data_IF_318826775686
#
_entry.id   IF_318826775686
#
_cell.length_a   1.000
_cell.length_b   1.000
_cell.length_c   1.000
_cell.angle_alpha   90.00
_cell.angle_beta   90.00
_cell.angle_gamma   90.00
#
_symmetry.space_group_name_H-M   'P 1'
#
loop_
_entity.id
_entity.type
_entity.pdbx_description
1 polymer ?
#
# COMPACT_ATOMS: atom_id res chain seq x y z
N UNK A 1 38.21 -1.39 -10.89
CA UNK A 1 38.00 -2.74 -9.80
C UNK A 1 36.41 -2.68 -9.65
N UNK A 2 36.44 -3.69 -10.08
CA UNK A 2 34.30 -3.02 -9.78
C UNK A 2 34.39 -3.89 -8.75
N UNK A 3 33.95 -3.27 -7.81
CA UNK A 3 33.45 -3.38 -6.16
C UNK A 3 31.92 -4.54 -6.13
N UNK A 4 32.42 -5.86 -6.07
CA UNK A 4 31.34 -6.60 -6.46
C UNK A 4 29.97 -5.76 -5.49
N UNK A 5 28.87 -6.10 -6.22
CA UNK A 5 27.71 -5.61 -5.95
C UNK A 5 27.43 -6.68 -4.56
N UNK A 6 27.18 -6.15 -3.60
CA UNK A 6 26.89 -6.61 -2.61
C UNK A 6 25.48 -7.44 -2.86
N UNK A 7 24.98 -8.75 -3.03
CA UNK A 7 23.82 -9.42 -3.52
C UNK A 7 22.85 -8.82 -1.97
N UNK A 8 21.46 -8.73 -2.69
CA UNK A 8 20.36 -8.24 -2.28
C UNK A 8 20.36 -9.24 -1.25
N UNK A 9 19.81 -8.48 0.34
CA UNK A 9 19.95 -9.81 1.50
C UNK A 9 18.44 -9.45 1.69
N UNK A 10 17.55 -8.24 2.12
CA UNK A 10 16.47 -8.22 2.28
C UNK A 10 15.23 -7.99 0.44
N UNK A 11 14.10 -8.43 0.72
CA UNK A 11 13.63 -8.72 -0.46
C UNK A 11 12.14 -8.04 0.31
N UNK A 12 11.55 -7.02 -0.70
CA UNK A 12 10.10 -6.38 -0.22
C UNK A 12 9.68 -6.79 -1.45
N UNK A 13 8.21 -7.76 -1.43
CA UNK A 13 7.02 -7.67 -2.07
C UNK A 13 5.43 -7.44 -1.62
N UNK A 14 5.50 -6.96 -2.39
CA UNK A 14 4.26 -6.05 -2.49
C UNK A 14 3.11 -7.56 -2.76
N UNK A 15 2.21 -7.71 -2.01
CA UNK A 15 0.77 -8.54 -2.36
C UNK A 15 -0.08 -7.31 -2.39
N UNK A 16 -1.12 -7.94 -3.13
CA UNK A 16 -2.57 -7.40 -3.28
C UNK A 16 -3.71 -8.78 -2.37
N UNK A 17 -4.80 -8.49 -2.14
CA UNK A 17 -5.82 -9.47 -1.85
C UNK A 17 -6.26 -10.56 -2.65
N UNK A 18 -5.14 -10.72 -3.90
CA UNK A 18 -5.04 -12.34 -4.11
C UNK A 18 -4.14 -13.06 -3.54
N UNK A 19 -3.60 -12.30 -2.91
CA UNK A 19 -2.13 -13.07 -2.20
C UNK A 19 -1.09 -14.03 -2.94
N UNK A 20 -0.69 -14.84 -2.83
CA UNK A 20 0.31 -15.48 -3.81
C UNK A 20 0.01 -15.96 -5.33
N UNK A 21 -1.51 -16.00 -5.71
CA UNK A 21 -1.71 -16.03 -7.10
C UNK A 21 -2.06 -14.65 -7.94
N UNK A 22 -1.31 -13.59 -7.34
CA UNK A 22 -1.52 -12.06 -7.75
C UNK A 22 -0.19 -11.96 -8.05
N UNK A 23 0.92 -12.50 -7.42
CA UNK A 23 2.51 -12.42 -7.17
C UNK A 23 2.72 -12.90 -8.39
N UNK A 24 4.13 -12.13 -9.36
CA UNK A 24 4.91 -12.27 -10.64
C UNK A 24 5.97 -13.77 -9.69
N UNK A 25 6.20 -14.94 -10.81
CA UNK A 25 6.88 -16.16 -10.38
C UNK A 25 8.34 -15.37 -9.93
N UNK A 26 8.65 -14.51 -10.07
CA UNK A 26 9.92 -14.43 -9.50
C UNK A 26 9.82 -13.51 -8.10
N UNK A 27 8.50 -12.92 -7.80
CA UNK A 27 7.73 -12.37 -6.62
C UNK A 27 7.84 -13.81 -5.79
N UNK A 28 6.89 -14.39 -5.81
CA UNK A 28 6.24 -15.93 -5.80
C UNK A 28 7.30 -16.95 -4.92
N UNK A 29 8.42 -16.70 -5.75
CA UNK A 29 9.48 -17.79 -5.60
C UNK A 29 10.82 -16.51 -4.28
N UNK A 30 10.32 -15.70 -4.06
CA UNK A 30 11.50 -15.35 -3.35
C UNK A 30 10.13 -15.39 -1.82
N UNK A 31 8.96 -15.30 -1.98
CA UNK A 31 8.56 -15.68 -0.84
C UNK A 31 8.23 -17.20 -0.61
N UNK A 32 8.41 -18.24 -1.37
CA UNK A 32 8.50 -19.49 -0.90
C UNK A 32 9.74 -20.12 -0.17
N UNK A 33 10.98 -19.34 -1.07
CA UNK A 33 12.05 -19.47 -0.59
C UNK A 33 12.22 -18.93 0.86
N UNK A 34 11.71 -17.77 1.26
CA UNK A 34 11.93 -17.43 2.22
C UNK A 34 12.61 -17.97 3.77
N UNK A 35 13.11 -17.78 4.37
CA UNK A 35 13.45 -18.37 5.89
C UNK A 35 12.23 -17.62 6.44
N UNK A 36 12.43 -16.31 6.58
CA UNK A 36 11.67 -15.11 7.66
C UNK A 36 10.76 -14.36 7.07
N UNK A 37 9.33 -14.51 7.40
CA UNK A 37 8.50 -13.30 6.54
C UNK A 37 8.01 -12.77 7.65
N UNK A 38 8.34 -11.05 7.46
CA UNK A 38 7.68 -9.85 7.53
C UNK A 38 6.43 -9.66 7.44
N UNK A 39 5.57 -9.17 7.63
CA UNK A 39 4.27 -7.92 7.11
C UNK A 39 3.62 -8.11 8.41
N UNK A 40 1.98 -6.99 7.57
CA UNK A 40 1.33 -7.45 8.66
C UNK A 40 0.47 -8.71 8.38
N UNK A 41 -0.17 -8.84 9.53
CA UNK A 41 -1.47 -10.00 10.05
C UNK A 41 -1.86 -10.94 9.18
N UNK A 42 -2.64 -9.83 8.42
CA UNK A 42 -3.35 -10.41 7.04
C UNK A 42 -2.09 -10.47 6.00
N UNK A 43 -1.56 -9.94 5.75
CA UNK A 43 -0.36 -10.63 5.03
C UNK A 43 0.36 -11.90 4.52
N UNK A 44 0.75 -12.29 6.43
CA UNK A 44 1.33 -13.39 6.50
C UNK A 44 0.16 -14.50 6.89
N UNK A 45 -0.90 -14.29 6.78
CA UNK A 45 -2.09 -15.28 6.63
C UNK A 45 -2.44 -15.37 5.23
N UNK A 46 -2.14 -14.28 4.31
CA UNK A 46 -2.27 -15.15 2.77
C UNK A 46 -1.57 -15.85 2.36
N UNK A 47 -0.27 -16.28 3.11
CA UNK A 47 0.65 -16.83 2.52
C UNK A 47 0.61 -18.62 3.89
N UNK A 48 0.20 -19.26 2.96
CA UNK A 48 -0.38 -20.22 4.05
C UNK A 48 0.44 -22.00 3.92
N UNK A 49 0.84 -23.03 4.76
CA UNK A 49 2.15 -23.96 3.72
C UNK A 49 3.28 -23.62 4.30
N UNK A 50 3.48 -21.84 4.11
CA UNK A 50 5.42 -21.99 4.08
C UNK A 50 5.99 -22.40 5.40
N UNK A 51 7.18 -22.92 5.49
CA UNK A 51 8.03 -22.93 6.89
C UNK A 51 8.28 -22.17 6.82
N UNK A 52 8.66 -20.96 6.51
CA UNK A 52 9.22 -19.18 6.83
C UNK A 52 8.53 -19.15 8.26
N UNK A 53 9.62 -18.29 9.11
CA UNK A 53 9.09 -17.70 10.09
C UNK A 53 8.05 -16.76 10.15
N UNK A 54 7.18 -16.86 10.52
CA UNK A 54 6.07 -15.18 10.15
C UNK A 54 6.19 -14.65 11.56
N UNK A 55 7.12 -13.18 11.19
CA UNK A 55 7.49 -12.07 12.27
C UNK A 55 6.19 -11.00 11.77
N UNK A 56 4.78 -10.62 12.96
CA UNK A 56 4.31 -9.49 12.13
C UNK A 56 4.55 -8.07 13.01
N UNK A 57 4.33 -7.08 11.84
CA UNK A 57 4.67 -5.83 12.36
C UNK A 57 4.20 -5.92 13.83
N UNK A 58 5.68 -4.92 14.71
CA UNK A 58 5.08 -4.31 15.35
C UNK A 58 4.03 -3.20 15.16
N UNK A 59 3.40 -2.90 16.86
CA UNK A 59 2.13 -1.78 16.58
C UNK A 59 2.99 -0.60 16.14
N UNK A 60 3.82 -0.67 16.52
CA UNK A 60 4.76 1.11 15.78
C UNK A 60 5.19 0.49 14.66
N UNK A 61 5.28 1.06 13.69
CA UNK A 61 6.23 0.85 12.58
C UNK A 61 7.38 1.24 12.33
N UNK A 62 7.66 2.29 12.97
CA UNK A 62 9.12 2.87 13.48
C UNK A 62 10.16 1.89 14.27
N UNK A 63 9.37 0.87 14.83
CA UNK A 63 10.39 -0.58 15.34
C UNK A 63 10.25 -1.60 14.17
N UNK A 64 9.50 -1.63 13.15
CA UNK A 64 9.63 -2.54 11.97
C UNK A 64 11.12 -2.68 11.57
N UNK A 65 11.73 -1.55 11.32
CA UNK A 65 12.95 -1.48 10.53
C UNK A 65 13.91 -2.18 11.77
N UNK A 66 14.27 -1.79 12.43
CA UNK A 66 15.15 -2.56 13.88
C UNK A 66 15.12 -3.66 13.85
N UNK A 67 14.10 -4.03 13.84
CA UNK A 67 13.67 -5.74 14.33
C UNK A 67 13.87 -6.45 12.95
N UNK A 68 14.00 -6.26 11.85
CA UNK A 68 14.31 -6.67 10.41
C UNK A 68 15.84 -6.61 10.51
N UNK A 69 16.46 -5.51 11.06
CA UNK A 69 18.10 -5.77 11.06
C UNK A 69 18.72 -6.51 11.86
N UNK A 70 18.22 -7.03 12.72
CA UNK A 70 18.11 -8.24 13.90
C UNK A 70 18.49 -9.47 13.01
N UNK A 71 17.87 -9.74 11.97
CA UNK A 71 18.07 -10.65 11.16
C UNK A 71 18.94 -10.30 9.68
N UNK A 72 19.69 -9.41 9.79
CA UNK A 72 20.42 -9.13 8.58
C UNK A 72 21.66 -10.78 8.35
N UNK A 73 21.73 -10.88 7.05
CA UNK A 73 22.53 -12.38 7.16
C UNK A 73 21.22 -13.86 6.73
N UNK A 74 20.25 -13.69 7.11
CA UNK A 74 18.80 -14.10 6.84
C UNK A 74 18.40 -14.43 5.00
N UNK A 75 17.38 -15.29 4.58
CA UNK A 75 16.58 -14.83 3.52
C UNK A 75 15.62 -14.53 3.94
N UNK A 76 15.13 -13.06 3.74
CA UNK A 76 14.24 -12.30 5.05
C UNK A 76 13.51 -11.51 3.24
N UNK A 77 11.91 -12.00 3.83
CA UNK A 77 11.20 -11.40 2.57
C UNK A 77 10.00 -10.76 3.68
N UNK A 78 10.00 -9.12 3.10
CA UNK A 78 9.10 -8.39 3.71
C UNK A 78 8.07 -8.58 3.00
N UNK A 79 6.68 -8.27 3.54
CA UNK A 79 5.33 -8.39 2.84
C UNK A 79 5.12 -6.53 2.92
N UNK A 80 4.40 -6.44 1.58
CA UNK A 80 3.95 -5.00 2.01
C UNK A 80 2.21 -4.62 0.84
N UNK A 81 1.72 -4.01 1.04
CA UNK A 81 0.59 -3.93 0.80
C UNK A 81 0.93 -3.26 -0.57
N UNK A 82 0.16 -4.20 -2.07
CA UNK A 82 0.20 -3.35 -2.91
C UNK A 82 1.89 -3.09 -4.04
N UNK A 83 2.49 -1.68 -3.76
CA UNK A 83 3.50 -1.05 -4.41
C UNK A 83 4.24 -0.49 -3.07
N UNK A 84 5.41 -1.84 -2.86
CA UNK A 84 6.20 -1.58 -1.37
C UNK A 84 6.31 -0.09 -1.38
N UNK A 85 7.21 1.24 -2.84
CA UNK A 85 7.46 1.98 -2.82
C UNK A 85 6.21 3.22 -2.70
N UNK A 86 5.22 2.71 -2.66
CA UNK A 86 4.22 3.64 -2.85
C UNK A 86 3.58 3.78 -1.39
N UNK A 87 4.00 5.19 -0.59
CA UNK A 87 3.21 5.20 0.87
C UNK A 87 3.92 3.92 1.62
N UNK A 88 4.66 2.79 1.14
CA UNK A 88 4.98 1.59 1.94
C UNK A 88 5.88 1.69 2.90
N UNK A 89 6.49 0.39 3.14
CA UNK A 89 7.61 -0.23 3.97
C UNK A 89 8.65 0.45 3.34
N UNK A 90 8.84 -0.07 1.81
CA UNK A 90 9.88 0.23 1.19
C UNK A 90 10.91 1.36 1.17
N UNK A 91 10.19 2.95 1.22
CA UNK A 91 10.53 3.47 1.37
C UNK A 91 10.88 4.27 2.80
N UNK A 92 10.72 3.60 3.73
CA UNK A 92 11.30 3.51 5.22
C UNK A 92 12.35 2.80 5.31
N UNK A 93 12.68 1.50 4.62
CA UNK A 93 13.30 0.69 5.04
C UNK A 93 14.93 1.49 3.96
N UNK A 94 14.55 2.01 2.91
CA UNK A 94 15.51 2.95 2.14
C UNK A 94 15.82 4.12 2.89
N UNK A 95 15.68 4.46 3.83
CA UNK A 95 15.85 5.38 4.72
C UNK A 95 16.93 4.95 5.89
N UNK A 96 17.57 3.67 5.43
CA UNK A 96 18.36 3.13 6.85
C UNK A 96 19.30 1.75 6.07
N UNK A 97 19.25 1.66 4.70
CA UNK A 97 19.63 0.94 3.99
C UNK A 97 19.94 1.14 2.39
N UNK A 98 20.74 0.77 1.81
CA UNK A 98 20.77 1.66 0.26
C UNK A 98 20.49 -0.02 -0.48
N UNK A 99 20.02 0.78 -1.44
CA UNK A 99 19.89 0.23 -2.70
C UNK A 99 19.58 -1.20 -2.85
N UNK A 100 21.35 -1.25 -2.85
CA UNK A 100 22.04 -2.25 -3.45
C UNK A 100 21.80 -3.96 -2.35
N UNK A 101 21.55 -3.67 -0.90
CA UNK A 101 21.00 -4.24 -0.21
C UNK A 101 19.98 -5.17 -0.19
N UNK A 102 18.53 -4.23 -1.04
CA UNK A 102 17.14 -4.49 -0.89
C UNK A 102 16.75 -4.68 -2.80
N UNK A 103 15.96 -6.14 -2.65
CA UNK A 103 15.25 -6.02 -3.79
C UNK A 103 14.38 -5.92 -3.70
N UNK A 104 12.98 -5.00 -4.56
CA UNK A 104 11.86 -4.49 -4.50
C UNK A 104 11.34 -5.37 -5.42
N UNK A 105 9.68 -6.16 -4.88
CA UNK A 105 9.02 -6.39 -6.50
C UNK A 105 7.38 -5.73 -5.96
N UNK A 106 7.38 -5.24 -6.82
CA UNK A 106 6.05 -3.97 -6.50
C UNK A 106 4.86 -5.04 -6.99
N UNK A 107 3.89 -4.92 -6.88
CA UNK A 107 2.74 -5.42 -7.23
C UNK A 107 1.56 -3.83 -7.21
N UNK A 108 0.23 -3.86 -8.34
CA UNK A 108 -0.18 -2.93 -8.45
C UNK A 108 -0.61 -2.36 -6.77
N UNK A 109 -0.88 -0.90 -7.25
CA UNK A 109 -1.19 -0.32 -5.57
C UNK A 109 -2.73 0.06 -5.93
N UNK A 110 -3.30 0.68 -5.11
CA UNK A 110 -4.62 0.92 -4.77
C UNK A 110 -4.94 2.27 -5.86
N UNK A 111 -4.10 3.27 -6.27
CA UNK A 111 -4.16 4.24 -7.22
C UNK A 111 -4.64 3.46 -8.36
N UNK A 112 -3.52 2.38 -9.18
CA UNK A 112 -4.04 1.94 -10.33
C UNK A 112 -5.65 1.01 -10.49
N UNK A 113 -5.83 0.28 -9.43
CA UNK A 113 -6.58 -0.18 -8.83
C UNK A 113 -7.90 0.07 -9.31
N UNK A 114 -8.01 1.30 -8.41
CA UNK A 114 -9.16 2.94 -8.61
C UNK A 114 -8.95 3.11 -9.78
N UNK A 115 -7.99 3.52 -10.61
CA UNK A 115 -8.24 4.09 -11.80
C UNK A 115 -8.35 3.55 -12.52
N UNK A 116 -8.72 1.64 -12.71
CA UNK A 116 -9.12 1.06 -13.29
C UNK A 116 -10.70 0.78 -13.20
N UNK A 117 -11.11 0.47 -11.98
CA UNK A 117 -12.66 0.60 -11.54
C UNK A 117 -13.32 1.76 -12.25
N UNK A 118 -12.88 3.01 -12.07
CA UNK A 118 -13.49 4.36 -12.59
C UNK A 118 -13.16 4.61 -13.77
N UNK A 119 -12.75 4.35 -14.47
CA UNK A 119 -12.20 4.16 -15.64
C UNK A 119 -11.17 5.84 -16.29
N UNK A 120 -10.29 5.71 -14.73
CA UNK A 120 -9.68 7.21 -15.32
C UNK A 120 -8.37 6.89 -15.69
N UNK A 121 -7.67 8.01 -16.52
CA UNK A 121 -5.92 7.81 -16.73
C UNK A 121 -5.00 8.01 -15.68
N UNK A 122 -4.55 7.52 -15.07
CA UNK A 122 -3.76 7.69 -13.68
C UNK A 122 -2.84 9.31 -13.77
N UNK A 123 -2.22 9.17 -15.09
CA UNK A 123 -1.67 10.83 -15.23
C UNK A 123 -2.47 12.28 -14.87
N UNK A 124 -3.98 11.56 -15.13
CA UNK A 124 -4.66 12.71 -15.21
C UNK A 124 -5.84 13.05 -13.57
N UNK A 125 -5.23 12.28 -12.42
CA UNK A 125 -5.75 12.28 -11.34
C UNK A 125 -4.64 12.39 -10.40
N UNK A 126 -5.49 13.51 -9.48
CA UNK A 126 -4.54 13.81 -8.08
C UNK A 126 -4.30 11.97 -7.13
N UNK A 127 -3.35 12.13 -6.75
CA UNK A 127 -3.29 10.92 -5.85
C UNK A 127 -2.96 11.05 -4.61
N UNK A 128 -3.14 10.81 -3.21
CA UNK A 128 -2.91 11.50 -2.39
C UNK A 128 -2.95 10.27 -1.46
N UNK A 129 -2.96 10.32 0.11
CA UNK A 129 -2.87 9.64 1.35
C UNK A 129 -3.30 10.54 2.48
N UNK A 130 -4.85 10.10 3.30
CA UNK A 130 -4.98 10.86 4.74
C UNK A 130 -4.60 9.93 5.91
N UNK A 131 -4.35 8.75 5.57
CA UNK A 131 -3.52 7.35 6.62
C UNK A 131 -2.29 8.13 6.68
N UNK A 132 -2.90 8.60 8.41
CA UNK A 132 -1.78 9.19 9.43
C UNK A 132 -1.55 10.61 8.95
N UNK A 133 -2.50 10.98 8.52
CA UNK A 133 -2.10 12.61 8.14
C UNK A 133 -3.95 13.30 8.09
N UNK A 134 -3.95 14.53 8.56
CA UNK A 134 -4.94 15.04 9.05
C UNK A 134 -5.94 15.39 7.16
N UNK A 135 -6.70 15.48 7.18
CA UNK A 135 -8.27 15.55 6.04
C UNK A 135 -7.67 16.89 5.32
N UNK A 136 -7.46 17.70 6.19
CA UNK A 136 -6.82 19.10 5.28
C UNK A 136 -6.13 18.99 4.59
N UNK A 137 -5.29 18.10 4.20
CA UNK A 137 -4.10 18.21 3.35
C UNK A 137 -4.83 17.52 1.99
N UNK A 138 -6.33 17.45 1.98
CA UNK A 138 -7.45 17.95 0.20
C UNK A 138 -7.58 19.05 -0.03
N UNK A 139 -7.39 19.76 0.92
CA UNK A 139 -7.42 21.43 0.30
C UNK A 139 -6.89 21.89 -0.99
N UNK A 140 -5.25 21.39 -1.16
CA UNK A 140 -5.05 21.75 -2.45
C UNK A 140 -5.53 21.68 -3.50
N UNK A 141 -5.85 20.33 -3.43
CA UNK A 141 -6.46 19.60 -4.56
C UNK A 141 -7.85 19.84 -5.05
N UNK A 142 -8.79 20.69 -4.34
CA UNK A 142 -10.21 20.78 -4.19
C UNK A 142 -10.50 22.29 -5.32
N UNK A 143 -10.43 21.58 -6.77
CA UNK A 143 -10.73 22.67 -7.75
C UNK A 143 -11.53 21.88 -8.92
N UNK A 144 -12.69 23.10 -9.46
CA UNK A 144 -13.77 22.26 -10.45
C UNK A 144 -12.93 21.48 -11.69
N UNK A 145 -13.73 20.22 -11.30
CA UNK A 145 -13.07 19.18 -12.38
C UNK A 145 -12.52 18.26 -12.17
N UNK A 146 -11.91 18.48 -10.59
CA UNK A 146 -10.84 17.68 -10.00
C UNK A 146 -11.14 16.07 -9.91
N UNK A 147 -10.02 15.26 -10.46
CA UNK A 147 -10.16 13.85 -10.30
C UNK A 147 -9.53 13.32 -9.38
N UNK A 148 -9.92 13.36 -7.42
CA UNK A 148 -8.70 12.69 -6.63
C UNK A 148 -9.30 10.98 -6.51
N UNK A 149 -7.92 10.64 -6.22
CA UNK A 149 -7.86 9.17 -5.39
C UNK A 149 -6.74 8.93 -4.09
N UNK A 150 -8.10 9.17 -3.17
CA UNK A 150 -7.01 9.28 -1.87
C UNK A 150 -7.43 8.10 -0.52
N UNK A 151 -6.20 7.92 -0.50
CA UNK A 151 -5.86 6.23 0.36
C UNK A 151 -6.81 6.82 1.68
N UNK A 152 -7.91 6.43 2.61
CA UNK A 152 -8.29 6.63 3.41
C UNK A 152 -7.56 6.02 4.92
N UNK A 153 -8.09 6.84 6.06
CA UNK A 153 -7.26 6.27 7.44
C UNK A 153 -8.23 5.11 7.90
N UNK A 154 -9.81 5.35 7.46
CA UNK A 154 -10.59 4.50 8.33
C UNK A 154 -11.96 4.39 7.77
N UNK A 155 -13.01 3.91 7.97
CA UNK A 155 -14.30 4.13 7.78
C UNK A 155 -15.11 5.38 8.13
N UNK A 156 -14.32 6.17 8.85
CA UNK A 156 -15.24 7.76 9.01
C UNK A 156 -13.99 8.69 7.81
N UNK A 157 -13.46 8.63 7.26
CA UNK A 157 -12.41 9.36 6.26
C UNK A 157 -13.49 9.47 5.01
N UNK A 158 -14.74 8.62 4.05
CA UNK A 158 -15.35 9.16 3.38
C UNK A 158 -16.23 10.22 4.15
N UNK A 159 -16.89 10.46 5.46
CA UNK A 159 -18.01 11.33 5.44
C UNK A 159 -17.02 12.60 6.14
N UNK A 160 -16.35 12.65 6.79
CA UNK A 160 -15.22 13.72 6.81
C UNK A 160 -15.03 14.17 5.81
N UNK A 161 -14.53 13.72 4.48
CA UNK A 161 -14.38 14.45 3.13
C UNK A 161 -15.53 14.93 2.92
N UNK A 162 -16.72 14.06 2.52
CA UNK A 162 -17.95 14.58 2.47
C UNK A 162 -18.43 15.97 2.82
N UNK A 163 -18.31 15.81 4.06
CA UNK A 163 -18.24 17.78 4.62
C UNK A 163 -17.24 18.47 4.99
N UNK A 164 -16.09 18.01 4.78
CA UNK A 164 -14.94 18.99 3.90
C UNK A 164 -15.10 19.99 2.61
N UNK A 165 -15.87 18.86 1.24
CA UNK A 165 -15.79 19.26 -0.10
C UNK A 165 -17.56 19.97 0.46
N UNK A 166 -18.66 19.93 1.26
CA UNK A 166 -19.85 20.64 1.29
C UNK A 166 -19.35 21.91 1.58
N UNK A 167 -18.62 21.90 2.85
CA UNK A 167 -18.04 23.06 3.53
C UNK A 167 -17.26 24.31 2.48
N UNK A 168 -16.48 23.42 1.48
CA UNK A 168 -16.01 24.22 0.68
C UNK A 168 -16.28 24.48 -0.73
N UNK A 169 -17.71 24.16 -1.00
CA UNK A 169 -18.70 25.03 -2.37
C UNK A 169 -18.46 23.57 -2.92
N UNK A 170 -18.21 22.38 -2.77
CA UNK A 170 -17.64 21.02 -3.77
C UNK A 170 -19.21 19.88 -3.11
N UNK A 171 -20.31 20.55 -3.05
CA UNK A 171 -21.41 19.86 -2.00
C UNK A 171 -22.14 18.16 -3.39
N UNK A 172 -22.05 18.93 -4.67
CA UNK A 172 -22.86 18.06 -5.57
C UNK A 172 -21.02 17.17 -5.94
N UNK A 173 -19.87 17.20 -5.56
CA UNK A 173 -19.23 15.98 -6.10
C UNK A 173 -19.58 14.66 -5.35
N UNK A 174 -19.17 13.59 -6.61
CA UNK A 174 -19.40 12.26 -5.85
C UNK A 174 -18.14 11.98 -5.43
N UNK A 175 -18.37 11.15 -4.19
CA UNK A 175 -17.42 10.73 -3.34
C UNK A 175 -18.10 8.62 -3.97
N UNK A 176 -16.78 8.09 -3.83
CA UNK A 176 -16.68 7.03 -4.42
C UNK A 176 -16.02 6.10 -3.81
N UNK A 177 -16.57 5.24 -2.60
CA UNK A 177 -15.39 4.27 -1.98
C UNK A 177 -14.84 3.21 -2.33
N UNK A 178 -14.01 2.59 -2.48
CA UNK A 178 -13.45 1.08 -3.10
C UNK A 178 -12.76 0.41 -2.06
N UNK A 179 -13.39 -0.72 -1.95
CA UNK A 179 -13.18 -1.54 -0.71
C UNK A 179 -12.52 -2.94 -0.81
N UNK A 180 -11.17 -3.00 -0.84
CA UNK A 180 -10.53 -4.78 -1.28
C UNK A 180 -10.07 -5.05 -2.49
N UNK A 181 -10.08 -4.05 -2.73
CA UNK A 181 -9.47 -4.15 -4.46
C UNK A 181 -8.95 -5.36 -4.93
N UNK A 182 -9.28 -5.92 -5.89
CA UNK A 182 -8.54 -7.13 -6.36
C UNK A 182 -8.84 -8.28 -5.69
N UNK A 183 -9.96 -8.19 -4.86
CA UNK A 183 -10.05 -9.57 -3.74
C UNK A 183 -11.49 -9.84 -4.19
N UNK A 184 -11.85 -11.48 -3.53
CA UNK A 184 -13.12 -11.70 -3.47
C UNK A 184 -14.38 -10.82 -3.21
N UNK A 185 -13.82 -10.13 -1.51
CA UNK A 185 -14.81 -9.15 -1.60
C UNK A 185 -14.83 -7.57 -1.47
N UNK A 186 -14.19 -7.53 -2.81
CA UNK A 186 -14.60 -5.93 -3.53
C UNK A 186 -15.46 -5.35 -3.66
N UNK A 187 -15.51 -4.31 -3.19
CA UNK A 187 -16.62 -3.64 -3.22
C UNK A 187 -16.75 -2.22 -3.09
N UNK A 188 -17.65 -1.48 -3.96
CA UNK A 188 -17.89 -0.23 -4.60
C UNK A 188 -19.07 -0.02 -4.25
N UNK A 189 -19.53 1.63 -3.62
CA UNK A 189 -20.27 2.77 -3.62
C UNK A 189 -20.48 4.00 -3.80
N UNK A 190 -21.03 4.53 -4.07
CA UNK A 190 -20.74 5.90 -4.82
C UNK A 190 -22.46 6.93 -4.00
N UNK A 191 -21.64 8.30 -3.69
CA UNK A 191 -22.71 9.40 -3.16
C UNK A 191 -22.31 10.46 -3.47
N UNK A 192 -23.25 11.67 -3.62
CA UNK A 192 -23.08 12.88 -3.26
C UNK A 192 -22.25 13.54 -1.64
N UNK A 193 -21.77 14.55 -2.19
CA UNK A 193 -20.98 14.90 -0.70
C UNK A 193 -22.05 15.23 0.33
N UNK A 194 -22.85 16.43 -0.26
CA UNK A 194 -24.00 16.98 0.64
C UNK A 194 -25.11 16.08 1.21
N UNK A 195 -25.09 14.87 0.60
CA UNK A 195 -26.45 13.57 0.87
C UNK A 195 -25.69 12.48 1.41
N UNK A 196 -24.37 12.35 1.98
CA UNK A 196 -23.80 11.40 2.56
C UNK A 196 -23.70 11.15 4.03
N UNK A 197 -24.05 10.02 3.62
CA UNK A 197 -25.12 9.57 5.66
C UNK A 197 -23.89 8.30 6.00
#
# INVERSE_FOLDING_TARGET
MSAGKAKPWLKVVGIGENGLEGLSPAARQRVESAEILFGGKRHLEMIPGTQAKKIPWAKRMREAVPKILEWKGSNIVVLASGDPMCYGIGTKLLRHLDIGEVEIFPALNSFSLACSRMGWSLPDVETMTIHGRPLSMLHPYLYPGAKIICLSEDASSPAGAARLLTERGFGSSIITVLETMGGAKENMFSGEANNWN
#
